data_IF_141073442946
#
_entry.id   IF_141073442946
#
_cell.length_a   1.000
_cell.length_b   1.000
_cell.length_c   1.000
_cell.angle_alpha   90.00
_cell.angle_beta   90.00
_cell.angle_gamma   90.00
#
_symmetry.space_group_name_H-M   'P 1'
#
loop_
_entity.id
_entity.type
_entity.pdbx_description
1 polymer ?
#
# COMPACT_ATOMS: atom_id res chain seq x y z
N UNK A 1 0.79 2.47 -18.80
CA UNK A 1 -0.38 1.80 -18.90
C UNK A 1 0.01 0.71 -19.79
N UNK A 2 -0.34 -0.52 -18.64
CA UNK A 2 0.83 -2.50 -19.47
C UNK A 2 -0.68 -1.97 -20.75
N UNK A 3 0.11 -2.30 -21.76
CA UNK A 3 -0.26 -2.48 -23.32
C UNK A 3 -1.59 -3.21 -23.46
N UNK A 4 -1.63 -4.36 -22.83
CA UNK A 4 -2.89 -4.88 -23.33
C UNK A 4 -4.05 -4.59 -22.53
N UNK A 5 -3.95 -3.06 -21.61
CA UNK A 5 -5.60 -2.36 -21.05
C UNK A 5 -5.68 -1.71 -22.21
N UNK A 6 -4.92 -1.21 -22.83
CA UNK A 6 -5.13 0.13 -23.93
C UNK A 6 -6.00 -0.59 -25.07
N UNK A 7 -5.75 -2.40 -25.02
CA UNK A 7 -6.37 -3.04 -26.57
C UNK A 7 -7.85 -3.25 -26.19
N UNK A 8 -7.70 -4.21 -24.71
CA UNK A 8 -9.08 -4.78 -24.47
C UNK A 8 -9.67 -4.04 -23.37
N UNK A 9 -9.65 -2.99 -22.53
CA UNK A 9 -9.94 -2.24 -21.81
C UNK A 9 -11.70 -1.76 -22.10
N UNK A 10 -12.85 -2.42 -21.98
CA UNK A 10 -14.00 -2.14 -22.46
C UNK A 10 -14.29 -0.85 -21.58
N UNK A 11 -14.91 0.28 -21.69
CA UNK A 11 -15.46 0.79 -20.76
C UNK A 11 -16.83 0.41 -20.38
N UNK A 12 -16.75 -0.04 -19.27
CA UNK A 12 -18.08 -0.49 -18.57
C UNK A 12 -18.40 0.54 -17.66
N UNK A 13 -19.85 1.22 -17.24
CA UNK A 13 -20.10 1.57 -16.19
C UNK A 13 -19.16 1.12 -15.10
N UNK A 14 -18.42 2.07 -14.50
CA UNK A 14 -17.56 1.97 -13.55
C UNK A 14 -18.46 0.85 -12.33
N UNK A 15 -17.50 0.38 -11.63
CA UNK A 15 -17.90 0.06 -9.99
C UNK A 15 -18.39 1.15 -9.22
N UNK A 16 -19.80 0.97 -8.61
CA UNK A 16 -19.90 2.04 -7.78
C UNK A 16 -18.70 2.36 -6.61
N UNK A 17 -18.93 3.93 -6.76
CA UNK A 17 -18.03 4.52 -5.78
C UNK A 17 -17.52 3.41 -3.97
N UNK A 18 -19.03 3.21 -3.58
CA UNK A 18 -19.10 2.81 -2.27
C UNK A 18 -18.01 0.97 -2.47
N UNK A 19 -18.55 0.14 -3.59
CA UNK A 19 -17.19 -1.29 -3.88
C UNK A 19 -15.95 -0.94 -3.75
N UNK A 20 -15.78 0.25 -4.36
CA UNK A 20 -14.33 0.43 -4.71
C UNK A 20 -13.97 0.74 -3.17
N UNK A 21 -14.09 1.82 -2.82
CA UNK A 21 -13.96 2.28 -1.46
C UNK A 21 -13.55 0.68 -0.31
N UNK A 22 -14.82 -0.27 -0.24
CA UNK A 22 -14.99 -1.30 0.65
C UNK A 22 -13.89 -2.02 0.47
N UNK A 23 -13.87 -2.36 -1.33
CA UNK A 23 -12.13 -2.79 -2.16
C UNK A 23 -10.76 -2.48 -1.22
N UNK A 24 -10.48 -0.96 -1.61
CA UNK A 24 -9.47 -0.93 -1.39
C UNK A 24 -9.13 -0.32 0.44
N UNK A 25 -10.17 -0.72 1.47
CA UNK A 25 -10.17 -0.58 2.75
C UNK A 25 -9.45 -2.25 2.67
N UNK A 26 -10.61 -3.33 2.63
CA UNK A 26 -9.98 -4.02 2.62
C UNK A 26 -9.19 -4.89 2.46
N UNK A 27 -8.65 -4.55 1.47
CA UNK A 27 -7.09 -4.99 0.71
C UNK A 27 -6.02 -4.26 1.38
N UNK A 28 -6.71 -2.79 1.81
CA UNK A 28 -5.44 -2.36 2.59
C UNK A 28 -5.09 -2.95 3.84
N UNK A 29 -5.71 -3.09 4.60
CA UNK A 29 -6.21 -3.94 6.03
C UNK A 29 -5.51 -5.69 5.94
N UNK A 30 -5.93 -6.41 4.68
CA UNK A 30 -5.04 -7.54 4.31
C UNK A 30 -3.55 -7.36 4.49
N UNK A 31 -3.67 -6.73 3.76
CA UNK A 31 -1.79 -6.11 2.80
C UNK A 31 -1.25 -5.82 4.31
N UNK A 32 -1.87 -4.63 4.96
CA UNK A 32 -1.07 -4.90 6.63
C UNK A 32 -0.89 -6.06 7.26
N UNK A 33 -1.98 -6.51 7.47
CA UNK A 33 -1.63 -8.25 8.11
C UNK A 33 -0.78 -9.03 7.36
N UNK A 34 -0.68 -8.93 6.11
CA UNK A 34 0.06 -9.84 5.47
C UNK A 34 1.74 -9.49 5.60
N UNK A 35 2.17 -8.23 6.44
CA UNK A 35 3.19 -7.60 6.73
C UNK A 35 3.72 -8.31 8.27
N UNK A 36 3.00 -9.04 8.77
CA UNK A 36 3.24 -9.34 10.06
C UNK A 36 4.02 -10.57 10.56
N UNK A 37 4.13 -11.66 9.43
CA UNK A 37 4.77 -12.75 9.48
C UNK A 37 6.28 -12.29 9.18
N UNK A 38 6.91 -11.24 8.73
CA UNK A 38 7.66 -10.88 8.40
C UNK A 38 8.25 -9.94 9.60
N UNK A 39 7.26 -9.14 9.95
CA UNK A 39 7.97 -8.54 11.44
C UNK A 39 7.93 -10.04 12.47
N UNK A 40 7.33 -10.81 12.75
CA UNK A 40 7.50 -11.95 13.64
C UNK A 40 8.67 -12.84 13.32
N UNK A 41 9.59 -12.21 11.82
CA UNK A 41 10.97 -12.74 11.97
C UNK A 41 12.31 -11.93 12.55
N UNK A 42 11.62 -10.76 13.15
CA UNK A 42 12.80 -9.91 13.13
C UNK A 42 12.79 -9.61 14.79
N UNK A 43 11.14 -9.53 15.55
CA UNK A 43 10.87 -9.27 16.77
C UNK A 43 9.86 -10.14 17.18
N UNK A 44 9.82 -10.12 18.80
CA UNK A 44 8.48 -10.55 19.14
C UNK A 44 7.32 -9.73 18.89
N UNK A 45 5.55 -10.38 18.37
CA UNK A 45 4.71 -9.98 18.31
C UNK A 45 4.28 -8.84 19.69
N UNK A 46 4.07 -8.23 19.55
CA UNK A 46 3.03 -7.37 20.74
C UNK A 46 1.85 -6.89 20.14
N UNK A 47 1.10 -6.73 20.98
CA UNK A 47 -0.46 -6.09 20.55
C UNK A 47 -0.10 -4.57 19.99
N UNK A 48 0.76 -4.01 20.36
CA UNK A 48 0.96 -2.47 20.06
C UNK A 48 1.81 -2.47 18.74
N UNK A 49 2.87 -3.32 18.47
CA UNK A 49 3.59 -3.69 17.27
C UNK A 49 2.68 -3.90 16.17
N UNK A 50 1.82 -5.18 16.14
CA UNK A 50 1.25 -5.58 15.37
C UNK A 50 0.02 -4.44 14.88
N UNK A 51 -0.85 -3.63 15.78
CA UNK A 51 -1.78 -2.61 15.83
C UNK A 51 -1.02 -1.39 14.63
N UNK A 52 -0.10 -1.43 15.27
CA UNK A 52 1.26 0.30 14.29
C UNK A 52 1.57 -0.58 13.39
N UNK A 53 1.57 -1.35 13.23
CA UNK A 53 2.25 -2.40 11.47
C UNK A 53 0.71 -2.33 10.34
N UNK A 54 0.13 -2.94 11.25
CA UNK A 54 -1.33 -3.03 10.12
C UNK A 54 -1.83 -1.69 10.07
N UNK A 55 -1.79 -0.58 10.94
CA UNK A 55 -2.57 0.72 10.98
C UNK A 55 -1.35 1.26 9.67
N UNK A 56 -0.39 1.03 9.90
CA UNK A 56 0.39 2.07 8.51
C UNK A 56 0.74 1.47 7.38
N UNK A 57 0.72 0.79 7.37
CA UNK A 57 0.60 -0.44 6.55
C UNK A 57 -1.24 0.05 5.42
N UNK A 58 -2.33 -0.17 6.04
CA UNK A 58 -3.61 -0.12 6.00
C UNK A 58 -3.23 1.64 5.02
N UNK A 59 -2.82 2.90 5.82
CA UNK A 59 -3.19 3.92 5.75
C UNK A 59 -2.03 4.15 4.07
N UNK A 60 -1.12 3.50 3.87
CA UNK A 60 -0.36 3.49 2.93
C UNK A 60 -1.47 2.72 1.76
N UNK A 61 -1.72 1.68 1.86
CA UNK A 61 -2.34 0.75 1.09
C UNK A 61 -3.81 1.56 1.04
N UNK A 62 -4.68 2.56 1.80
CA UNK A 62 -5.59 3.43 0.79
C UNK A 62 -5.06 4.48 0.38
N UNK A 63 -3.96 4.87 0.56
CA UNK A 63 -3.61 6.08 -0.41
C UNK A 63 -3.28 5.33 -1.65
N UNK A 64 -2.59 4.61 -1.82
CA UNK A 64 -1.84 3.82 -3.42
C UNK A 64 -3.23 3.46 -4.50
N UNK A 65 -4.47 2.87 -3.15
CA UNK A 65 -5.56 2.21 -3.67
C UNK A 65 -6.52 3.15 -4.45
N UNK A 66 -6.41 4.49 -3.65
CA UNK A 66 -7.28 5.75 -4.07
C UNK A 66 -6.57 6.27 -5.55
N UNK A 67 -5.00 6.27 -5.70
CA UNK A 67 -4.17 6.75 -7.03
C UNK A 67 -4.58 5.71 -7.79
N UNK A 68 -4.42 4.14 -7.33
CA UNK A 68 -4.92 3.51 -8.44
C UNK A 68 -6.33 3.63 -9.16
N UNK A 69 -7.28 3.92 -8.61
CA UNK A 69 -8.80 4.16 -8.89
C UNK A 69 -8.96 5.43 -9.25
N UNK A 70 -8.43 6.74 -8.84
CA UNK A 70 -8.84 8.15 -9.55
C UNK A 70 -7.60 8.25 -10.62
N UNK A 71 -6.10 8.09 -10.81
CA UNK A 71 -4.66 7.85 -11.89
C UNK A 71 -5.00 6.37 -12.79
N UNK A 72 -3.76 5.59 -12.13
CA UNK A 72 -3.78 4.55 -13.01
C UNK A 72 -2.72 3.96 -11.81
N UNK A 73 -2.48 2.38 -12.38
CA UNK A 73 -1.84 1.53 -11.67
C UNK A 73 -0.37 1.79 -11.87
N UNK A 74 0.14 2.35 -12.99
CA UNK A 74 1.16 3.37 -13.09
C UNK A 74 1.43 4.84 -11.72
N UNK A 75 0.65 5.50 -11.26
CA UNK A 75 0.72 6.37 -10.68
C UNK A 75 0.80 5.18 -9.32
N UNK A 76 0.07 4.69 -9.30
CA UNK A 76 -0.11 3.88 -7.59
C UNK A 76 1.83 3.23 -7.49
N UNK A 77 1.88 2.55 -8.49
CA UNK A 77 3.62 2.02 -8.44
C UNK A 77 4.41 3.14 -8.38
N UNK A 78 4.83 4.34 -8.67
CA UNK A 78 4.97 5.26 -8.81
C UNK A 78 5.05 5.53 -7.22
N UNK A 79 4.01 6.13 -6.50
CA UNK A 79 3.65 6.51 -5.29
C UNK A 79 4.38 5.62 -4.66
N UNK A 80 3.87 4.26 -4.61
CA UNK A 80 4.58 2.96 -3.84
C UNK A 80 6.21 3.27 -3.60
N UNK A 81 6.45 2.90 -4.75
CA UNK A 81 8.33 3.22 -4.98
C UNK A 81 8.88 4.41 -4.14
N UNK A 82 8.23 5.61 -4.25
CA UNK A 82 8.99 7.01 -3.96
C UNK A 82 8.38 7.29 -2.43
N UNK A 83 7.77 6.04 -1.99
CA UNK A 83 7.54 5.91 -0.03
C UNK A 83 8.41 5.64 0.10
N UNK A 84 8.78 4.66 -0.23
CA UNK A 84 10.34 4.03 0.32
C UNK A 84 11.50 4.87 0.16
N UNK A 85 11.43 5.91 -0.46
CA UNK A 85 12.47 6.75 -0.39
C UNK A 85 12.65 7.89 0.58
N UNK A 86 12.44 8.74 1.19
CA UNK A 86 12.27 8.81 2.57
C UNK A 86 12.41 7.96 3.66
N UNK A 87 11.81 7.12 3.84
CA UNK A 87 11.85 6.02 4.58
C UNK A 87 13.57 5.42 4.97
N UNK A 88 14.19 4.96 3.61
CA UNK A 88 15.53 4.46 3.34
C UNK A 88 16.24 5.38 3.96
N UNK A 89 16.56 6.71 3.46
CA UNK A 89 16.70 8.18 4.02
C UNK A 89 16.92 8.26 5.61
N UNK A 90 15.71 8.15 6.50
CA UNK A 90 15.68 8.25 7.34
C UNK A 90 16.34 6.99 8.44
N UNK A 91 16.22 5.96 7.48
CA UNK A 91 16.99 4.82 8.05
C UNK A 91 18.70 4.55 8.19
N UNK A 92 19.12 5.11 6.68
CA UNK A 92 20.35 5.48 6.98
C UNK A 92 20.57 6.33 7.78
N UNK A 93 20.27 7.76 7.61
CA UNK A 93 20.50 8.67 8.88
C UNK A 93 20.32 8.00 10.63
N UNK A 94 18.95 7.33 10.86
CA UNK A 94 19.73 6.49 11.93
C UNK A 94 20.20 5.79 12.44
N UNK A 95 21.06 4.81 11.36
CA UNK A 95 22.13 4.27 11.87
C UNK A 95 23.52 4.70 11.34
N UNK A 96 23.69 5.78 10.82
CA UNK A 96 24.97 6.61 10.93
C UNK A 96 24.68 7.41 12.40
N UNK A 97 23.39 7.52 12.77
CA UNK A 97 23.75 8.66 14.72
C UNK A 97 23.69 7.57 15.66
N UNK A 98 24.27 6.47 15.39
CA UNK A 98 23.49 5.03 16.33
C UNK A 98 25.43 4.91 16.64
#
# INVERSE_FOLDING_TARGET
MFVGWRVTGRRADGPQPAVVWAAIVIAAVLFGLGHLPALAQSVELTPALVARTVLLNAVAGVLFGWLYWRRSLEAAMVAHASFHVPLVVLSLVQVALL
#
